data_IF_083932486101
#
_entry.id   IF_083932486101
#
_cell.length_a   1.000
_cell.length_b   1.000
_cell.length_c   1.000
_cell.angle_alpha   90.00
_cell.angle_beta   90.00
_cell.angle_gamma   90.00
#
_symmetry.space_group_name_H-M   'P 1'
#
loop_
_entity.id
_entity.type
_entity.pdbx_description
1 polymer ?
#
# COMPACT_ATOMS: atom_id res chain seq x y z
N UNK A 1 2.71 -18.57 37.26
CA UNK A 1 2.44 -19.10 36.07
C UNK A 1 3.54 -19.63 34.99
N UNK A 2 2.86 -21.02 34.68
CA UNK A 2 4.28 -21.77 33.89
C UNK A 2 3.58 -21.22 32.03
N UNK A 3 4.82 -21.04 31.60
CA UNK A 3 4.67 -20.53 30.29
C UNK A 3 4.72 -21.71 29.71
N UNK A 4 4.26 -22.01 28.61
CA UNK A 4 3.86 -23.09 27.66
C UNK A 4 5.60 -23.23 27.64
N UNK A 5 5.91 -24.62 27.41
CA UNK A 5 7.61 -24.83 27.19
C UNK A 5 8.00 -23.87 26.22
N UNK A 6 7.82 -23.34 25.06
CA UNK A 6 7.98 -22.94 24.07
C UNK A 6 8.05 -21.07 24.29
N UNK A 7 6.63 -21.04 25.11
CA UNK A 7 6.26 -19.92 24.98
C UNK A 7 5.22 -19.52 23.54
N UNK A 8 5.46 -20.08 22.85
CA UNK A 8 4.74 -19.94 21.50
C UNK A 8 3.20 -19.95 21.31
N UNK A 9 2.56 -20.47 22.43
CA UNK A 9 1.48 -20.46 22.06
C UNK A 9 0.64 -19.26 22.94
N UNK A 10 1.46 -18.90 23.80
CA UNK A 10 0.94 -17.83 24.32
C UNK A 10 1.60 -16.83 23.68
N UNK A 11 2.15 -16.66 22.65
CA UNK A 11 2.11 -15.24 21.34
C UNK A 11 0.50 -15.09 21.11
N UNK A 12 0.47 -13.52 21.20
CA UNK A 12 -0.23 -13.13 19.92
C UNK A 12 0.50 -12.79 18.97
N UNK A 13 -0.94 -13.30 17.48
CA UNK A 13 -0.17 -12.94 16.11
C UNK A 13 -0.61 -11.34 16.24
N UNK A 14 0.01 -10.77 14.96
CA UNK A 14 -0.05 -9.08 14.73
C UNK A 14 0.28 -9.12 13.53
N UNK A 15 -0.74 -8.25 13.25
CA UNK A 15 -0.75 -8.01 11.86
C UNK A 15 -0.82 -6.54 11.31
N UNK A 16 -0.13 -5.63 10.77
CA UNK A 16 -0.07 -4.66 10.37
C UNK A 16 -0.91 -4.52 9.36
N UNK A 17 -2.34 -3.53 9.10
CA UNK A 17 -3.25 -3.82 8.03
C UNK A 17 -3.68 -2.44 7.96
N UNK A 18 -3.33 -1.37 8.66
CA UNK A 18 -3.79 0.09 8.26
C UNK A 18 -2.64 0.85 8.19
N UNK A 19 -2.38 2.18 7.30
CA UNK A 19 -1.19 2.43 7.17
C UNK A 19 -2.05 4.23 7.02
N UNK A 20 -2.29 4.81 8.03
CA UNK A 20 -2.98 6.77 7.94
C UNK A 20 -1.92 6.97 6.55
N UNK A 21 -2.82 8.28 6.08
CA UNK A 21 -1.87 8.76 4.73
C UNK A 21 -2.08 9.88 4.90
N UNK A 22 -1.73 11.43 5.27
CA UNK A 22 -1.72 12.64 5.22
C UNK A 22 -1.97 12.96 3.57
N UNK A 23 -3.06 13.44 3.18
CA UNK A 23 -3.31 14.43 2.05
C UNK A 23 -4.13 15.71 2.08
N UNK A 24 -3.51 16.51 1.17
CA UNK A 24 -4.68 17.91 0.95
C UNK A 24 -5.79 17.92 0.35
N UNK A 25 -6.52 16.77 -0.52
CA UNK A 25 -7.43 16.80 -1.33
C UNK A 25 -7.98 15.29 -0.94
N UNK A 26 -8.56 14.87 -0.61
CA UNK A 26 -8.99 13.67 -0.12
C UNK A 26 -9.92 12.84 -1.23
N UNK A 27 -10.79 13.72 -2.07
CA UNK A 27 -11.43 13.36 -3.49
C UNK A 27 -10.53 12.68 -4.04
N UNK A 28 -9.36 13.98 -4.67
CA UNK A 28 -8.01 13.71 -5.44
C UNK A 28 -7.19 12.70 -5.24
N UNK A 29 -6.86 12.55 -3.82
CA UNK A 29 -5.93 11.13 -3.59
C UNK A 29 -6.94 9.85 -3.54
N UNK A 30 -8.19 9.94 -3.54
CA UNK A 30 -9.25 8.72 -3.76
C UNK A 30 -8.47 8.40 -5.57
N UNK A 31 -9.58 9.52 -6.01
CA UNK A 31 -8.86 8.87 -7.72
C UNK A 31 -7.47 8.86 -8.05
N UNK A 32 -6.13 9.51 -7.25
CA UNK A 32 -5.42 8.96 -7.73
C UNK A 32 -4.97 7.30 -7.23
N UNK A 33 -5.27 7.10 -6.16
CA UNK A 33 -4.92 5.80 -5.99
C UNK A 33 -6.18 4.69 -6.76
N UNK A 34 -6.89 4.96 -6.45
CA UNK A 34 -8.04 3.98 -7.04
C UNK A 34 -7.99 3.67 -8.45
N UNK A 35 -7.70 4.87 -9.24
CA UNK A 35 -7.79 5.24 -10.87
C UNK A 35 -5.93 5.00 -11.38
N UNK A 36 -5.46 5.52 -10.84
CA UNK A 36 -4.42 5.41 -11.76
C UNK A 36 -3.49 4.71 -11.19
N UNK A 37 -3.29 4.49 -9.88
CA UNK A 37 -2.29 3.38 -8.85
C UNK A 37 -3.29 1.88 -8.99
N UNK A 38 -4.16 2.09 -9.15
CA UNK A 38 -5.12 0.57 -8.80
C UNK A 38 -5.42 -0.33 -7.69
N UNK A 39 -5.56 0.79 -6.46
CA UNK A 39 -6.04 0.12 -5.04
C UNK A 39 -7.33 0.13 -5.65
N UNK A 40 -7.65 -0.94 -4.90
CA UNK A 40 -9.41 -1.26 -4.57
C UNK A 40 -9.73 -0.60 -3.48
N UNK A 41 -11.24 0.72 -3.75
CA UNK A 41 -11.69 1.08 -2.88
C UNK A 41 -12.75 0.28 -2.04
N UNK A 42 -12.45 0.17 -0.91
CA UNK A 42 -12.99 -0.10 0.01
C UNK A 42 -14.08 0.25 0.65
N UNK A 43 -14.01 1.37 1.13
CA UNK A 43 -14.95 2.40 1.27
C UNK A 43 -15.11 3.56 1.55
N UNK A 44 -15.39 4.54 1.32
CA UNK A 44 -15.60 6.20 1.11
C UNK A 44 -16.44 6.26 2.42
N UNK A 45 -16.18 6.92 3.02
CA UNK A 45 -16.93 7.08 4.40
C UNK A 45 -17.71 8.77 4.67
N UNK A 46 -18.33 9.63 4.41
CA UNK A 46 -18.31 11.01 4.54
C UNK A 46 -19.45 11.43 5.74
N UNK A 47 -19.17 12.13 6.42
CA UNK A 47 -20.36 12.43 7.96
C UNK A 47 -19.99 13.98 8.10
N UNK A 48 -20.89 14.52 8.92
CA UNK A 48 -20.86 15.71 9.62
C UNK A 48 -19.48 15.75 10.38
N UNK A 49 -18.54 14.80 10.58
CA UNK A 49 -17.80 14.75 11.43
C UNK A 49 -16.19 14.72 10.76
N UNK A 50 -16.39 13.90 9.55
CA UNK A 50 -14.85 13.31 8.99
C UNK A 50 -15.54 12.88 7.78
N UNK A 51 -14.29 12.90 6.92
CA UNK A 51 -14.42 12.02 5.62
C UNK A 51 -12.88 11.16 5.21
N UNK A 52 -13.51 9.77 5.68
CA UNK A 52 -12.36 8.79 4.81
C UNK A 52 -12.75 7.86 4.17
N UNK A 53 -11.29 7.30 3.61
CA UNK A 53 -11.55 6.27 2.73
C UNK A 53 -10.55 5.59 2.98
N UNK A 54 -10.50 3.86 2.83
CA UNK A 54 -9.86 2.67 2.81
C UNK A 54 -9.81 1.88 1.16
N UNK A 55 -8.38 2.69 1.23
CA UNK A 55 -8.08 1.69 -0.26
C UNK A 55 -6.85 0.68 0.21
N UNK A 56 -6.69 -0.51 -0.44
CA UNK A 56 -6.24 -1.64 -0.61
C UNK A 56 -5.13 -2.09 -2.17
N UNK A 57 -4.52 -2.08 -1.88
CA UNK A 57 -3.33 -2.80 -2.89
C UNK A 57 -4.35 -4.09 -3.23
N UNK A 58 -4.13 -4.48 -4.56
CA UNK A 58 -4.83 -5.54 -4.80
C UNK A 58 -3.41 -6.63 -4.51
N UNK A 59 -3.49 -7.61 -3.67
CA UNK A 59 -3.24 -8.84 -3.31
C UNK A 59 -2.10 -8.49 -2.04
N UNK A 60 -2.81 -7.04 -1.39
CA UNK A 60 -2.37 -6.80 0.09
C UNK A 60 -3.03 -7.40 1.16
N UNK A 61 -2.30 -7.33 2.23
CA UNK A 61 -3.38 -7.53 3.76
C UNK A 61 -3.20 -6.13 4.15
N UNK A 62 -2.79 -5.19 3.48
CA UNK A 62 -2.36 -3.81 4.21
C UNK A 62 -3.21 -2.76 3.77
N UNK A 63 -3.66 -1.65 3.89
CA UNK A 63 -4.57 -0.62 3.68
C UNK A 63 -3.75 0.63 4.06
N UNK A 64 -4.40 1.34 2.99
CA UNK A 64 -4.12 2.76 3.13
C UNK A 64 -5.25 3.82 3.57
N UNK A 65 -5.42 4.56 4.57
CA UNK A 65 -6.68 5.17 5.35
C UNK A 65 -6.13 6.63 4.39
N UNK A 66 -6.65 7.67 4.07
CA UNK A 66 -6.68 8.88 3.64
C UNK A 66 -7.88 9.87 4.13
N UNK A 67 -7.69 10.47 4.75
CA UNK A 67 -9.00 11.02 4.81
C UNK A 67 -8.44 12.47 5.96
N UNK A 68 -9.46 12.84 7.12
CA UNK A 68 -9.19 14.06 7.98
C UNK A 68 -9.65 13.17 9.53
N UNK A 69 -8.94 12.06 9.62
CA UNK A 69 -8.73 11.58 11.23
C UNK A 69 -8.03 12.55 12.35
N UNK A 70 -8.15 12.89 13.52
CA UNK A 70 -7.57 13.80 14.63
C UNK A 70 -5.89 13.60 13.83
N UNK A 71 -5.47 12.15 13.81
CA UNK A 71 -3.93 12.57 13.37
C UNK A 71 -3.73 12.62 12.41
N UNK A 72 -4.58 12.49 11.37
CA UNK A 72 -3.92 13.28 9.89
C UNK A 72 -4.25 14.22 9.75
N UNK A 73 -4.84 15.06 10.26
CA UNK A 73 -5.04 16.69 10.83
C UNK A 73 -3.64 17.40 11.32
N UNK A 74 -3.23 16.15 12.40
CA UNK A 74 -2.14 17.09 12.39
C UNK A 74 -0.35 16.64 11.78
N UNK A 75 -0.98 15.73 10.95
CA UNK A 75 0.17 15.39 9.66
C UNK A 75 0.60 16.27 8.70
N UNK A 76 1.29 16.78 8.50
CA UNK A 76 1.86 17.48 7.05
C UNK A 76 1.30 17.08 5.45
N UNK A 77 0.52 17.51 4.50
CA UNK A 77 0.50 16.29 3.56
C UNK A 77 1.68 15.79 2.82
N UNK A 78 1.92 15.14 2.36
CA UNK A 78 2.69 14.49 1.35
C UNK A 78 4.22 14.08 1.99
N UNK A 79 4.05 14.15 3.58
CA UNK A 79 5.14 13.89 4.46
C UNK A 79 5.45 12.62 4.18
N UNK A 80 4.59 11.38 4.07
CA UNK A 80 4.95 9.82 4.45
C UNK A 80 6.24 9.51 2.89
N UNK A 81 7.42 8.96 3.39
CA UNK A 81 8.02 8.86 2.52
C UNK A 81 8.35 6.88 2.41
N UNK A 82 8.96 6.68 1.25
CA UNK A 82 9.07 5.55 0.90
C UNK A 82 8.30 4.24 1.71
N UNK A 83 6.82 4.51 1.48
CA UNK A 83 6.08 3.30 1.62
C UNK A 83 6.16 2.45 0.70
N UNK A 84 6.43 0.92 0.82
CA UNK A 84 6.67 -0.12 -0.10
C UNK A 84 5.94 -1.01 -0.64
N UNK A 85 5.60 -1.23 -1.98
CA UNK A 85 5.21 -1.95 -2.33
C UNK A 85 6.20 -3.56 -3.18
N UNK A 86 5.09 -4.53 -3.15
CA UNK A 86 6.34 -5.48 -3.34
C UNK A 86 5.99 -6.12 -5.03
N UNK A 87 5.73 -5.95 -6.42
CA UNK A 87 5.33 -6.66 -7.31
C UNK A 87 6.36 -7.95 -8.15
N UNK A 88 5.77 -9.19 -9.04
CA UNK A 88 6.86 -9.80 -9.39
C UNK A 88 7.83 -9.41 -10.61
N UNK A 89 7.23 -8.25 -11.05
CA UNK A 89 7.88 -7.86 -12.12
C UNK A 89 7.71 -6.30 -12.60
N UNK A 90 8.71 -5.53 -12.30
CA UNK A 90 9.04 -3.87 -11.89
C UNK A 90 8.85 -2.74 -12.95
N UNK A 91 9.73 -3.69 -14.21
CA UNK A 91 8.79 -3.41 -15.51
C UNK A 91 7.65 -2.75 -16.09
N UNK A 92 6.93 -4.45 -15.72
CA UNK A 92 5.49 -4.64 -15.97
C UNK A 92 4.93 -3.29 -15.07
N UNK A 93 5.16 -3.47 -14.06
CA UNK A 93 4.31 -2.73 -13.07
C UNK A 93 4.52 -0.88 -13.58
N UNK A 94 5.67 -0.93 -13.78
CA UNK A 94 5.87 0.48 -14.45
C UNK A 94 5.19 1.36 -15.62
N UNK A 95 5.13 0.21 -16.53
CA UNK A 95 4.64 0.57 -17.41
C UNK A 95 3.02 0.49 -17.16
N UNK A 96 2.28 0.29 -16.16
CA UNK A 96 1.08 -0.18 -16.46
C UNK A 96 0.73 1.55 -15.36
N UNK A 97 1.55 1.66 -14.56
CA UNK A 97 0.93 2.87 -13.91
C UNK A 97 1.69 4.26 -15.23
N UNK A 98 2.24 4.14 -15.08
CA UNK A 98 2.57 5.17 -16.35
C UNK A 98 1.97 5.32 -17.66
N UNK A 99 1.40 4.34 -17.98
CA UNK A 99 0.21 4.14 -18.86
C UNK A 99 -0.71 4.94 -18.23
N UNK A 100 -1.34 5.10 -16.80
CA UNK A 100 -2.28 5.51 -16.10
C UNK A 100 -1.86 6.48 -16.07
N UNK A 101 -0.80 7.34 -16.28
CA UNK A 101 -0.46 8.67 -16.00
C UNK A 101 0.16 8.79 -14.62
N UNK A 102 0.90 8.01 -14.26
CA UNK A 102 1.64 8.07 -13.30
C UNK A 102 3.31 8.50 -13.18
N UNK A 103 3.79 9.72 -13.21
CA UNK A 103 5.29 9.43 -13.25
C UNK A 103 5.99 8.59 -12.18
N UNK A 104 6.97 7.96 -13.12
CA UNK A 104 7.77 6.95 -12.00
C UNK A 104 9.10 7.56 -12.75
N UNK A 105 9.83 6.91 -11.20
CA UNK A 105 11.48 6.82 -11.57
C UNK A 105 12.03 6.05 -12.38
N UNK A 106 13.12 6.22 -12.92
CA UNK A 106 14.06 4.73 -13.88
C UNK A 106 14.29 3.75 -12.97
N UNK A 107 13.76 2.68 -13.36
CA UNK A 107 14.15 1.24 -12.83
C UNK A 107 15.74 1.67 -11.96
N UNK A 108 15.94 1.00 -10.98
CA UNK A 108 17.02 0.67 -10.54
C UNK A 108 17.64 -0.28 -9.60
N UNK A 109 18.74 -0.68 -10.07
CA UNK A 109 19.40 -2.38 -9.44
C UNK A 109 20.22 -1.89 -8.99
N UNK A 110 20.10 -2.40 -7.95
CA UNK A 110 20.92 -2.24 -6.38
C UNK A 110 21.69 -3.31 -6.17
N UNK A 111 20.67 -4.20 -6.44
CA UNK A 111 21.75 -5.75 -6.29
C UNK A 111 21.37 -6.48 -7.22
N UNK A 112 21.60 -7.79 -7.81
CA UNK A 112 21.23 -8.58 -8.90
C UNK A 112 20.30 -9.58 -8.21
N UNK A 113 20.61 -9.69 -6.97
CA UNK A 113 19.46 -10.87 -6.41
C UNK A 113 18.08 -10.54 -6.14
N UNK A 114 17.20 -11.42 -6.23
CA UNK A 114 16.23 -11.00 -6.13
C UNK A 114 15.23 -10.20 -5.43
N UNK A 115 14.97 -9.07 -5.54
CA UNK A 115 14.58 -7.98 -4.27
C UNK A 115 15.55 -6.41 -4.46
N UNK A 116 16.68 -6.93 -5.64
CA UNK A 116 17.56 -5.75 -5.59
C UNK A 116 17.21 -4.93 -6.41
N UNK A 117 16.22 -4.62 -7.12
CA UNK A 117 15.34 -4.41 -8.45
C UNK A 117 13.82 -2.86 -8.30
N UNK A 118 14.11 -1.90 -7.87
CA UNK A 118 13.01 -0.89 -7.36
C UNK A 118 12.83 0.06 -8.23
N UNK A 119 11.45 0.66 -8.11
CA UNK A 119 11.36 2.04 -9.02
C UNK A 119 10.31 2.42 -7.73
N UNK A 120 10.34 4.12 -8.15
CA UNK A 120 9.28 4.31 -6.79
C UNK A 120 8.30 5.52 -8.26
N UNK A 121 7.41 6.32 -7.35
CA UNK A 121 6.53 7.05 -8.09
C UNK A 121 6.16 8.38 -6.32
N UNK A 122 5.10 9.12 -6.30
CA UNK A 122 4.93 9.91 -5.49
C UNK A 122 2.92 10.15 -5.67
N UNK A 123 2.84 10.39 -4.92
CA UNK A 123 1.13 10.91 -4.75
C UNK A 123 1.00 12.19 -5.01
N UNK A 124 0.17 13.27 -5.42
CA UNK A 124 -0.09 14.63 -5.83
C UNK A 124 0.26 15.39 -4.56
N UNK A 125 0.02 14.52 -3.29
CA UNK A 125 0.83 15.70 -2.14
C UNK A 125 2.30 15.59 -2.16
N UNK A 126 2.91 14.29 -2.62
CA UNK A 126 4.72 13.92 -2.49
C UNK A 126 4.82 13.31 -1.56
N UNK A 127 4.14 12.26 -1.01
CA UNK A 127 3.88 11.04 -0.30
C UNK A 127 4.07 9.82 -1.31
N UNK A 128 5.69 9.60 -0.73
CA UNK A 128 6.44 8.85 -1.65
C UNK A 128 6.51 7.02 -2.00
N UNK A 129 6.58 6.54 -2.62
CA UNK A 129 6.14 4.76 -2.54
C UNK A 129 7.41 4.62 -3.33
N UNK A 130 8.08 3.29 -2.98
CA UNK A 130 9.20 2.51 -3.31
C UNK A 130 8.12 1.19 -3.82
N UNK A 131 8.56 0.49 -4.96
CA UNK A 131 8.14 -0.52 -5.69
C UNK A 131 9.35 -1.45 -6.11
N UNK A 132 9.30 -2.76 -4.95
CA UNK A 132 10.21 -3.79 -5.29
C UNK A 132 10.28 -4.46 -6.13
N UNK A 133 10.80 -5.36 -6.64
CA UNK A 133 10.59 -6.61 -7.44
C UNK A 133 11.12 -7.51 -6.64
N UNK A 134 9.95 -8.48 -6.38
CA UNK A 134 10.12 -10.42 -6.28
C UNK A 134 9.98 -10.87 -6.89
N UNK A 135 10.82 -11.44 -7.49
CA UNK A 135 10.21 -12.36 -8.68
C UNK A 135 9.78 -13.85 -8.11
N UNK A 136 9.75 -13.86 -6.91
CA UNK A 136 9.25 -15.17 -6.54
C UNK A 136 7.66 -14.58 -6.27
N UNK A 137 7.50 -13.56 -6.05
CA UNK A 137 5.90 -13.25 -6.02
C UNK A 137 4.83 -14.01 -7.08
N UNK A 138 5.15 -14.48 -8.05
CA UNK A 138 4.32 -14.65 -9.56
C UNK A 138 4.20 -16.29 -9.77
N UNK A 139 5.28 -17.11 -8.21
CA UNK A 139 4.88 -18.19 -7.70
C UNK A 139 4.04 -18.46 -6.57
N UNK A 140 4.39 -17.57 -5.49
CA UNK A 140 4.22 -17.19 -4.15
C UNK A 140 3.57 -16.20 -3.62
N UNK A 141 2.46 -15.57 -3.93
CA UNK A 141 1.69 -14.60 -3.44
C UNK A 141 1.70 -14.54 -1.89
N UNK A 142 2.03 -13.43 -1.56
CA UNK A 142 1.61 -13.07 0.07
C UNK A 142 0.40 -13.17 0.37
N UNK A 143 -0.45 -13.24 -0.20
CA UNK A 143 -1.73 -13.72 0.21
C UNK A 143 -2.31 -14.31 -0.91
N UNK A 144 -3.12 -15.55 -1.10
CA UNK A 144 -4.01 -16.45 -1.70
C UNK A 144 -4.69 -16.21 -2.47
N UNK A 145 -4.69 -15.88 -3.41
CA UNK A 145 -6.21 -15.76 -4.47
C UNK A 145 -7.67 -15.76 -3.97
N UNK A 146 -7.49 -17.26 -3.50
CA UNK A 146 -8.67 -17.43 -2.71
C UNK A 146 -8.89 -16.39 -1.71
N UNK A 147 -8.22 -16.51 -0.80
CA UNK A 147 -8.65 -15.71 0.48
C UNK A 147 -8.66 -13.81 0.08
N UNK A 148 -8.74 -13.21 -1.02
CA UNK A 148 -8.75 -12.10 -1.47
C UNK A 148 -10.07 -11.72 -1.25
N UNK A 149 -11.00 -13.04 -2.02
CA UNK A 149 -12.66 -12.65 -2.13
C UNK A 149 -12.69 -12.64 -0.59
N UNK A 150 -12.67 -12.87 0.55
CA UNK A 150 -12.82 -12.46 2.04
C UNK A 150 -12.52 -11.45 2.62
N UNK A 151 -11.66 -10.78 2.14
CA UNK A 151 -11.58 -9.31 2.42
C UNK A 151 -12.54 -8.37 1.58
N UNK A 152 -13.07 -8.55 0.64
CA UNK A 152 -14.03 -7.65 -0.66
C UNK A 152 -15.21 -7.86 -0.44
N UNK A 153 -15.69 -8.89 0.08
CA UNK A 153 -16.99 -9.55 0.65
C UNK A 153 -17.85 -9.14 1.48
#
# INVERSE_FOLDING_TARGET
MTLAPSGIIDRMDWSLEVVILPVSDIDRAIAFYRDQVGFELDHDTTNEWMHVAQLTPRGSGCSIVVGDLPAQREMTPGSIKGLQLVVSDALAARDELMGRGVECSEIQVFDERDGGTLFGFSDPDGNSWAVQQLKVRAEKPLIPPDWRASFNG
#
